data_IF_906932784594
#
_entry.id   IF_906932784594
#
_cell.length_a   1.000
_cell.length_b   1.000
_cell.length_c   1.000
_cell.angle_alpha   90.00
_cell.angle_beta   90.00
_cell.angle_gamma   90.00
#
_symmetry.space_group_name_H-M   'P 1'
#
loop_
_entity.id
_entity.type
_entity.pdbx_description
1 polymer ?
#
# COMPACT_ATOMS: atom_id res chain seq x y z
N UNK A 1 -7.34 5.40 -21.33
CA UNK A 1 -7.68 4.27 -20.68
C UNK A 1 -8.07 4.16 -19.72
N UNK A 2 -9.15 3.26 -18.99
CA UNK A 2 -9.93 3.22 -17.63
C UNK A 2 -8.93 2.97 -16.41
N UNK A 3 -7.97 2.92 -16.55
CA UNK A 3 -6.78 2.73 -14.84
C UNK A 3 -6.41 0.91 -15.02
N UNK A 4 -7.35 0.06 -15.02
CA UNK A 4 -7.22 -1.43 -15.06
C UNK A 4 -6.20 -2.15 -16.21
N UNK A 5 -5.48 -3.03 -15.28
CA UNK A 5 -4.26 -4.30 -15.57
C UNK A 5 -4.89 -5.26 -15.33
N UNK A 6 -4.30 -6.03 -16.04
CA UNK A 6 -3.81 -7.51 -15.78
C UNK A 6 -3.02 -8.54 -15.86
N UNK A 7 -2.34 -9.23 -14.91
CA UNK A 7 -0.74 -10.01 -14.75
C UNK A 7 -1.38 -11.52 -14.94
N UNK A 8 -0.86 -12.16 -15.95
CA UNK A 8 -1.50 -13.55 -16.82
C UNK A 8 -0.37 -14.32 -16.37
N UNK A 9 -0.37 -16.06 -16.45
CA UNK A 9 0.41 -16.75 -15.87
C UNK A 9 1.29 -16.78 -14.90
N UNK A 10 0.58 -16.30 -13.55
CA UNK A 10 0.65 -16.41 -12.11
C UNK A 10 0.75 -17.68 -11.90
N UNK A 11 0.97 -18.65 -11.57
CA UNK A 11 1.71 -19.92 -10.62
C UNK A 11 0.89 -19.76 -9.14
N UNK A 12 0.77 -20.96 -8.79
CA UNK A 12 -0.40 -21.24 -7.39
C UNK A 12 0.98 -20.45 -6.43
N UNK A 13 0.52 -19.25 -5.45
CA UNK A 13 1.26 -19.11 -4.47
C UNK A 13 0.49 -18.03 -3.64
N UNK A 14 1.73 -17.15 -2.86
CA UNK A 14 0.72 -16.20 -1.90
C UNK A 14 1.88 -14.94 -2.54
N UNK A 15 1.39 -13.82 -2.96
CA UNK A 15 2.15 -12.93 -3.58
C UNK A 15 1.65 -11.24 -3.28
N UNK A 16 2.50 -10.44 -2.75
CA UNK A 16 2.11 -9.25 -2.21
C UNK A 16 2.06 -8.29 -3.76
N UNK A 17 0.77 -7.79 -4.35
CA UNK A 17 0.60 -7.21 -5.20
C UNK A 17 0.58 -5.51 -4.35
N UNK A 18 1.63 -4.54 -5.30
CA UNK A 18 1.73 -3.04 -5.12
C UNK A 18 1.64 -2.47 -6.41
N UNK A 19 1.05 -1.29 -6.60
CA UNK A 19 0.92 -0.06 -7.77
C UNK A 19 2.22 0.62 -7.74
N UNK A 20 3.28 0.57 -8.01
CA UNK A 20 4.34 1.54 -7.97
C UNK A 20 3.69 2.42 -8.98
N UNK A 21 3.87 3.85 -8.28
CA UNK A 21 3.52 5.27 -8.79
C UNK A 21 4.61 6.39 -8.75
N UNK A 22 5.09 7.10 -9.21
CA UNK A 22 6.14 8.23 -8.95
C UNK A 22 5.42 9.43 -7.69
N UNK A 23 4.54 9.41 -8.16
CA UNK A 23 3.49 10.59 -7.55
C UNK A 23 2.36 10.20 -6.50
N UNK A 24 1.72 9.06 -6.11
CA UNK A 24 1.25 8.64 -5.35
C UNK A 24 1.27 6.64 -4.68
N UNK A 25 1.56 7.00 -3.21
CA UNK A 25 1.22 5.63 -2.37
C UNK A 25 -0.08 4.99 -2.50
N UNK A 26 0.39 3.68 -2.94
CA UNK A 26 -0.72 2.48 -2.92
C UNK A 26 -0.79 1.36 -1.81
N UNK A 27 -1.95 1.07 -1.18
CA UNK A 27 -1.34 0.22 0.22
C UNK A 27 -1.50 -0.94 -0.78
N UNK A 28 -0.47 -2.00 -0.13
CA UNK A 28 -0.17 -3.21 -0.92
C UNK A 28 -1.24 -4.37 -0.67
N UNK A 29 -1.29 -5.23 -1.47
CA UNK A 29 -2.37 -6.25 -1.04
C UNK A 29 -1.90 -7.54 -1.19
N UNK A 30 -1.64 -8.13 -0.22
CA UNK A 30 -1.61 -9.88 -0.60
C UNK A 30 -2.69 -11.22 -0.79
N UNK A 31 -2.36 -11.35 -2.23
CA UNK A 31 -3.19 -12.44 -3.12
C UNK A 31 -2.68 -13.94 -2.60
N UNK A 32 -3.78 -14.50 -2.66
CA UNK A 32 -3.51 -15.87 -2.26
C UNK A 32 -4.09 -17.06 -3.59
N UNK A 33 -3.06 -17.86 -4.35
CA UNK A 33 -3.70 -18.49 -5.60
C UNK A 33 -3.59 -19.87 -5.13
N UNK A 34 -5.06 -20.92 -5.07
CA UNK A 34 -5.00 -22.00 -5.17
C UNK A 34 -4.01 -22.98 -5.79
N UNK A 35 -4.12 -24.01 -5.91
CA UNK A 35 -3.51 -24.99 -6.84
C UNK A 35 -5.02 -24.92 -7.92
N UNK A 36 -6.00 -24.55 -7.51
CA UNK A 36 -7.45 -24.58 -8.49
C UNK A 36 -7.90 -23.59 -9.10
N UNK A 37 -6.75 -22.70 -9.01
CA UNK A 37 -7.28 -21.08 -9.56
C UNK A 37 -7.90 -20.32 -8.92
N UNK A 38 -8.74 -20.61 -7.44
CA UNK A 38 -8.99 -19.51 -6.75
C UNK A 38 -8.60 -18.52 -6.22
N UNK A 39 -8.92 -17.31 -6.29
CA UNK A 39 -8.14 -16.19 -5.75
C UNK A 39 -8.94 -15.94 -4.00
N UNK A 40 -8.08 -15.43 -3.49
CA UNK A 40 -8.00 -14.88 -1.76
C UNK A 40 -7.13 -13.57 -1.83
N UNK A 41 -7.97 -12.52 -1.50
CA UNK A 41 -7.11 -11.06 -1.63
C UNK A 41 -7.11 -10.95 0.06
N UNK A 42 -5.91 -10.68 0.75
CA UNK A 42 -6.19 -9.70 1.95
C UNK A 42 -5.29 -8.74 1.86
N UNK A 43 -5.10 -7.66 3.28
CA UNK A 43 -4.57 -7.17 3.65
C UNK A 43 -3.44 -6.90 3.99
N UNK A 44 -1.83 -6.74 3.47
CA UNK A 44 -0.92 -7.02 4.11
C UNK A 44 0.04 -6.68 5.52
N UNK A 45 -0.07 -8.33 6.23
CA UNK A 45 0.63 -7.77 7.32
C UNK A 45 1.85 -8.60 7.74
N UNK A 46 2.79 -8.17 7.82
CA UNK A 46 4.31 -8.74 8.02
C UNK A 46 4.36 -9.07 9.43
N UNK A 47 3.53 -8.69 10.48
CA UNK A 47 3.58 -9.20 11.89
C UNK A 47 3.13 -10.52 12.32
N UNK A 48 1.81 -10.38 12.13
CA UNK A 48 0.35 -11.11 12.14
C UNK A 48 -0.07 -11.90 10.85
N UNK A 49 1.06 -12.67 10.25
CA UNK A 49 0.92 -13.58 8.99
C UNK A 49 -0.76 -14.30 8.94
N UNK A 50 -0.81 -14.85 10.15
CA UNK A 50 -2.04 -15.69 9.90
C UNK A 50 -3.18 -14.46 9.73
N UNK A 51 -3.51 -13.33 10.61
CA UNK A 51 -4.36 -12.42 10.38
C UNK A 51 -5.04 -12.70 8.93
N UNK A 52 -6.43 -12.60 8.41
CA UNK A 52 -6.67 -12.67 7.53
C UNK A 52 -8.38 -11.57 7.93
N UNK A 53 -7.58 -10.68 6.79
CA UNK A 53 -8.77 -8.94 6.81
C UNK A 53 -8.90 -9.50 5.17
N UNK A 54 -9.81 -10.28 4.96
CA UNK A 54 -10.51 -9.96 3.33
C UNK A 54 -10.56 -8.55 3.01
N UNK A 55 -10.06 -8.74 1.37
CA UNK A 55 -10.31 -7.40 0.66
C UNK A 55 -11.19 -8.04 -0.37
N UNK A 56 -11.68 -7.29 -1.11
CA UNK A 56 -12.59 -7.83 -2.51
C UNK A 56 -12.10 -7.47 -3.77
N UNK A 57 -12.09 -8.62 -4.25
CA UNK A 57 -11.57 -8.83 -5.83
C UNK A 57 -12.43 -8.73 -6.87
N UNK A 58 -11.99 -8.78 -8.17
CA UNK A 58 -10.70 -8.01 -8.50
C UNK A 58 -10.54 -6.63 -7.42
N UNK A 59 -9.14 -6.81 -7.76
CA UNK A 59 -8.65 -5.40 -6.48
C UNK A 59 -8.60 -3.93 -6.77
N UNK A 60 -9.42 -3.41 -6.14
CA UNK A 60 -9.91 -1.72 -6.13
C UNK A 60 -9.41 -1.25 -5.89
N UNK A 61 -7.22 -1.31 -5.82
CA UNK A 61 -6.18 -0.43 -5.52
C UNK A 61 -6.51 1.54 -5.43
N UNK A 62 -6.87 2.20 -4.45
CA UNK A 62 -7.07 3.56 -4.30
C UNK A 62 -5.59 4.00 -4.22
N UNK A 63 -5.35 5.78 -4.38
CA UNK A 63 -4.23 5.87 -4.04
C UNK A 63 -4.48 6.60 -2.42
N UNK A 64 -3.36 6.22 -1.57
CA UNK A 64 -3.55 6.67 -0.01
C UNK A 64 -3.09 8.39 -0.12
N UNK A 65 -2.39 8.96 -0.66
CA UNK A 65 -1.25 9.92 -0.56
C UNK A 65 -0.10 10.45 -1.60
N UNK A 66 -0.26 11.49 -1.66
CA UNK A 66 0.83 11.67 -2.60
C UNK A 66 2.10 11.50 -1.95
N UNK A 67 3.34 10.96 -3.16
CA UNK A 67 4.42 10.42 -2.40
C UNK A 67 5.32 11.64 -1.61
N UNK A 68 5.31 11.67 -0.79
CA UNK A 68 6.63 12.61 -0.23
C UNK A 68 8.27 12.33 -0.22
N UNK A 69 8.37 12.63 -1.12
CA UNK A 69 10.46 11.99 -1.07
C UNK A 69 10.82 13.14 -0.65
N UNK A 70 10.93 14.40 0.06
CA UNK A 70 11.36 15.34 0.47
C UNK A 70 10.91 15.82 1.90
N UNK A 71 11.33 16.04 2.85
CA UNK A 71 11.58 16.24 4.31
C UNK A 71 11.75 17.79 4.37
N UNK A 72 10.65 17.95 4.29
CA UNK A 72 10.57 19.92 5.10
C UNK A 72 11.71 20.23 6.80
N UNK A 73 11.90 21.19 6.07
CA UNK A 73 13.27 21.41 7.39
C UNK A 73 12.63 22.13 8.07
N UNK A 74 13.01 22.00 9.43
CA UNK A 74 12.48 23.11 10.44
C UNK A 74 12.72 24.72 10.14
N UNK A 75 11.64 25.11 10.47
CA UNK A 75 12.17 26.43 10.09
C UNK A 75 11.69 27.25 11.37
N UNK A 76 12.90 28.19 11.84
CA UNK A 76 12.58 29.06 12.87
C UNK A 76 10.72 29.37 12.68
N UNK A 77 9.74 29.21 13.75
CA UNK A 77 8.54 29.97 14.18
C UNK A 77 8.54 31.18 15.75
N UNK A 78 8.18 31.69 15.05
CA UNK A 78 7.57 32.85 16.57
C UNK A 78 7.61 32.26 17.70
N UNK A 79 6.07 31.29 17.48
CA UNK A 79 5.93 30.18 18.10
C UNK A 79 7.05 29.56 18.96
N UNK A 80 7.96 29.37 18.25
CA UNK A 80 8.85 28.03 19.25
C UNK A 80 10.16 29.19 20.29
N UNK A 81 10.16 30.48 20.34
CA UNK A 81 10.60 31.31 21.35
C UNK A 81 9.48 31.69 22.24
N UNK A 82 7.92 30.92 21.55
CA UNK A 82 7.29 31.38 23.19
C UNK A 82 6.93 29.81 24.19
N UNK A 83 7.52 28.90 23.45
CA UNK A 83 6.97 27.30 24.33
C UNK A 83 8.38 26.37 24.13
N UNK A 84 9.51 27.06 24.08
CA UNK A 84 10.94 27.02 24.22
C UNK A 84 11.62 27.96 25.06
N UNK A 85 11.19 28.11 26.35
CA UNK A 85 12.37 28.94 27.10
C UNK A 85 13.39 28.44 27.97
N UNK A 86 14.75 28.72 27.39
CA UNK A 86 15.97 28.00 27.27
C UNK A 86 16.00 27.86 29.05
#
# INVERSE_FOLDING_TARGET
>A
EDGTFTISNVPSGSYVVEVVNPNYAYEPVRVEINSKGKFRARKVNLIQTSQVIQVPYPLKMRPVTPFRYFQMREQWRVTDFLFNPM
#
